data_IF_328007115187
#
_entry.id   IF_328007115187
#
_cell.length_a   1.000
_cell.length_b   1.000
_cell.length_c   1.000
_cell.angle_alpha   90.00
_cell.angle_beta   90.00
_cell.angle_gamma   90.00
#
_symmetry.space_group_name_H-M   'P 1'
#
loop_
_entity.id
_entity.type
_entity.pdbx_description
1 polymer ?
#
# COMPACT_ATOMS: atom_id res chain seq x y z
N UNK A 1 -0.05 23.00 -32.79
CA UNK A 1 0.62 22.86 -31.38
C UNK A 1 -0.69 21.93 -30.13
N UNK A 2 -0.06 21.10 -29.74
CA UNK A 2 -0.46 20.15 -29.34
C UNK A 2 -1.49 20.26 -28.01
N UNK A 3 -2.76 20.55 -28.28
CA UNK A 3 -3.71 20.94 -27.40
C UNK A 3 -4.09 19.70 -27.02
N UNK A 4 -3.57 19.07 -26.31
CA UNK A 4 -4.49 18.16 -24.91
C UNK A 4 -3.41 17.58 -23.96
N UNK A 5 -3.58 18.82 -22.52
CA UNK A 5 -3.17 18.17 -21.76
C UNK A 5 -4.26 18.33 -20.51
N UNK A 6 -5.40 17.84 -20.78
CA UNK A 6 -6.08 17.35 -19.79
C UNK A 6 -7.34 15.93 -19.64
N UNK A 7 -6.16 15.20 -18.92
CA UNK A 7 -7.29 13.95 -18.24
C UNK A 7 -7.54 14.72 -17.08
N UNK A 8 -9.01 14.45 -16.88
CA UNK A 8 -9.55 14.85 -15.49
C UNK A 8 -8.58 14.23 -14.39
N UNK A 9 -7.50 14.31 -13.99
CA UNK A 9 -6.24 13.65 -13.18
C UNK A 9 -6.77 13.33 -11.87
N UNK A 10 -7.83 12.35 -11.87
CA UNK A 10 -8.81 12.39 -10.83
C UNK A 10 -7.37 11.19 -10.12
N UNK A 11 -6.20 12.04 -9.80
CA UNK A 11 -4.93 11.62 -9.07
C UNK A 11 -5.37 10.86 -7.45
N UNK A 12 -5.49 9.37 -7.59
CA UNK A 12 -6.22 8.89 -6.42
C UNK A 12 -5.64 9.01 -4.97
N UNK A 13 -4.45 9.27 -5.11
CA UNK A 13 -3.41 9.57 -4.16
C UNK A 13 -3.37 10.90 -3.86
N UNK A 14 -4.10 12.07 -4.47
CA UNK A 14 -3.83 13.44 -4.50
C UNK A 14 -3.66 14.10 -3.31
N UNK A 15 -2.81 14.35 -2.64
CA UNK A 15 -2.66 15.10 -0.91
C UNK A 15 -2.46 14.20 -0.19
N UNK A 16 -1.88 12.94 -0.60
CA UNK A 16 -1.66 11.75 0.35
C UNK A 16 -0.04 11.82 0.22
N UNK A 17 0.22 11.91 1.64
CA UNK A 17 1.84 11.86 1.92
C UNK A 17 1.97 10.66 2.38
N UNK A 18 2.99 9.44 1.58
CA UNK A 18 3.59 8.15 2.01
C UNK A 18 5.07 8.09 2.68
N UNK A 19 5.20 7.73 3.53
CA UNK A 19 7.19 6.90 4.24
C UNK A 19 7.17 5.51 3.65
N UNK A 20 7.95 5.02 3.58
CA UNK A 20 8.58 3.85 2.79
C UNK A 20 9.56 3.88 3.63
N UNK A 21 9.45 2.48 4.87
CA UNK A 21 10.61 2.08 5.62
C UNK A 21 10.33 0.27 5.92
N UNK A 22 11.73 0.00 6.25
CA UNK A 22 12.23 -1.77 6.61
C UNK A 22 11.75 -2.32 5.11
N UNK A 23 11.83 -1.38 3.62
CA UNK A 23 12.08 -1.67 2.33
C UNK A 23 13.59 -1.58 1.84
N UNK A 24 13.80 -3.05 0.92
CA UNK A 24 15.08 -2.40 0.04
C UNK A 24 14.53 -1.31 -1.34
N UNK A 25 15.86 -1.02 -2.23
CA UNK A 25 16.26 0.23 -2.49
C UNK A 25 15.02 -0.38 -3.58
N UNK A 26 15.38 -1.61 -3.96
CA UNK A 26 14.52 -1.73 -5.23
C UNK A 26 13.02 -1.60 -5.07
N UNK A 27 12.81 -2.25 -4.27
CA UNK A 27 11.46 -2.20 -3.51
C UNK A 27 10.84 -0.31 -3.34
N UNK A 28 11.47 0.36 -2.92
CA UNK A 28 11.56 1.20 -2.25
C UNK A 28 11.38 2.26 -3.69
N UNK A 29 11.90 1.84 -4.88
CA UNK A 29 12.27 2.67 -6.23
C UNK A 29 10.54 2.03 -7.29
N UNK A 30 10.19 1.25 -7.04
CA UNK A 30 8.84 0.79 -7.30
C UNK A 30 7.85 1.72 -6.94
N UNK A 31 7.71 1.41 -5.49
CA UNK A 31 6.39 2.00 -5.01
C UNK A 31 6.40 3.49 -4.75
N UNK A 32 7.78 4.15 -4.95
CA UNK A 32 8.04 5.87 -5.09
C UNK A 32 7.33 5.68 -6.55
N UNK A 33 7.57 5.73 -7.84
CA UNK A 33 7.19 5.37 -8.71
C UNK A 33 5.55 5.33 -9.57
N UNK A 34 5.08 4.15 -8.25
CA UNK A 34 3.57 4.27 -8.15
C UNK A 34 3.16 5.17 -7.22
N UNK A 35 3.63 5.85 -6.47
CA UNK A 35 2.82 6.82 -5.42
C UNK A 35 3.24 7.99 -6.77
N UNK A 36 4.20 8.31 -7.17
CA UNK A 36 4.51 9.41 -8.48
C UNK A 36 3.06 9.54 -9.18
N UNK A 37 3.16 8.15 -10.39
CA UNK A 37 2.14 7.61 -10.83
C UNK A 37 1.02 8.01 -10.28
N UNK A 38 0.39 8.02 -9.13
CA UNK A 38 -1.20 8.25 -8.75
C UNK A 38 -1.35 9.69 -8.32
N UNK A 39 -0.46 10.44 -8.29
CA UNK A 39 -0.14 11.40 -7.59
C UNK A 39 0.30 12.02 -6.44
N UNK A 40 0.50 10.85 -5.92
CA UNK A 40 0.70 10.95 -4.34
C UNK A 40 2.30 11.81 -3.93
N UNK A 41 2.51 12.22 -2.19
CA UNK A 41 3.69 12.26 -2.74
C UNK A 41 4.38 11.41 -1.28
N UNK A 42 5.93 10.87 -2.25
CA UNK A 42 6.36 10.59 -1.12
C UNK A 42 7.44 11.35 -0.70
N UNK A 43 7.48 10.69 1.20
CA UNK A 43 8.51 11.42 1.79
C UNK A 43 9.19 10.33 2.41
N UNK A 44 10.57 10.50 2.18
CA UNK A 44 11.89 9.53 2.77
C UNK A 44 11.93 9.70 4.04
N UNK A 45 11.50 10.72 4.99
CA UNK A 45 11.23 10.93 6.27
C UNK A 45 9.67 11.02 6.66
N UNK A 46 9.95 10.27 7.77
CA UNK A 46 8.21 10.16 8.30
C UNK A 46 8.44 11.14 9.29
N UNK A 47 7.45 11.97 8.90
CA UNK A 47 6.90 13.86 9.92
C UNK A 47 5.46 13.34 10.34
N UNK A 48 5.62 13.26 11.99
CA UNK A 48 4.15 13.35 11.98
C UNK A 48 3.50 14.30 11.94
N UNK A 49 2.41 14.42 11.62
CA UNK A 49 0.90 15.23 11.49
C UNK A 49 1.06 15.68 9.86
N UNK A 50 2.46 15.70 9.10
CA UNK A 50 2.41 15.69 7.53
C UNK A 50 2.40 14.56 6.91
N UNK A 51 2.80 13.04 7.21
CA UNK A 51 2.72 11.84 6.94
C UNK A 51 1.15 11.17 7.20
N UNK A 52 0.69 11.01 6.09
CA UNK A 52 -0.73 10.08 6.49
C UNK A 52 -0.44 8.75 6.40
N UNK A 53 0.00 8.21 5.71
CA UNK A 53 0.69 6.63 5.63
C UNK A 53 2.21 6.24 5.60
N UNK A 54 2.25 5.29 6.22
CA UNK A 54 3.51 4.47 6.49
C UNK A 54 3.44 3.16 5.88
N UNK A 55 4.24 2.92 4.72
CA UNK A 55 4.80 1.93 4.27
C UNK A 55 5.56 1.19 4.87
N UNK A 56 5.46 -0.08 5.60
CA UNK A 56 6.18 -1.05 5.86
C UNK A 56 6.05 -2.48 5.78
N UNK A 57 6.93 -3.31 5.47
CA UNK A 57 7.07 -4.34 5.55
C UNK A 57 6.63 -5.19 6.47
N UNK A 58 7.75 -4.46 7.73
CA UNK A 58 7.63 -5.58 9.35
C UNK A 58 7.13 -4.59 9.74
N UNK A 59 6.62 -5.03 10.67
CA UNK A 59 6.27 -4.23 12.24
C UNK A 59 6.86 -3.91 12.84
N UNK A 60 8.28 -3.47 12.47
CA UNK A 60 9.92 -3.39 13.26
C UNK A 60 10.17 -1.70 12.66
N UNK A 61 10.88 -1.42 13.84
CA UNK A 61 11.93 0.02 13.42
C UNK A 61 11.60 0.95 14.01
N UNK A 62 12.41 2.19 13.95
CA UNK A 62 12.18 3.41 14.71
C UNK A 62 10.75 4.15 14.21
N UNK A 63 10.89 4.17 12.76
CA UNK A 63 9.72 4.84 12.19
C UNK A 63 8.31 4.16 12.26
N UNK A 64 8.50 3.26 12.29
CA UNK A 64 7.25 1.91 12.74
C UNK A 64 6.83 2.83 13.86
N UNK A 65 7.91 2.25 14.94
CA UNK A 65 7.26 2.65 16.54
C UNK A 65 6.48 3.92 16.49
N UNK A 66 7.24 5.15 15.76
CA UNK A 66 7.09 6.48 15.77
C UNK A 66 5.75 6.60 15.24
N UNK A 67 5.85 6.25 14.08
CA UNK A 67 3.48 6.00 13.33
C UNK A 67 2.81 5.26 14.89
N UNK A 68 3.29 4.15 15.13
CA UNK A 68 2.36 3.08 16.10
C UNK A 68 1.87 4.35 17.34
N UNK A 69 3.02 4.99 18.04
CA UNK A 69 3.16 5.44 18.82
C UNK A 69 1.87 6.68 18.59
N UNK A 70 1.79 7.59 17.44
CA UNK A 70 0.99 8.56 17.15
C UNK A 70 0.09 8.74 17.54
N UNK A 71 -0.40 7.34 17.03
CA UNK A 71 -2.09 6.93 16.78
C UNK A 71 -2.47 6.59 15.45
N UNK A 72 -3.05 5.53 15.25
CA UNK A 72 -3.94 5.51 13.70
C UNK A 72 -4.47 6.31 13.02
N UNK A 73 -5.47 7.36 13.92
CA UNK A 73 -5.78 8.14 12.87
C UNK A 73 -4.79 9.57 12.59
N UNK A 74 -3.63 9.65 13.20
CA UNK A 74 -2.48 10.49 12.41
C UNK A 74 -1.79 9.68 11.67
N UNK A 75 -0.80 8.43 12.16
CA UNK A 75 -0.99 7.51 10.63
C UNK A 75 -1.24 6.46 10.18
N UNK A 76 -1.71 6.24 8.89
CA UNK A 76 -1.97 4.81 9.00
C UNK A 76 -0.89 4.07 8.56
N UNK A 77 -0.15 2.79 9.32
CA UNK A 77 0.56 1.98 8.50
C UNK A 77 -0.18 0.85 8.06
N UNK A 78 0.58 0.86 6.58
CA UNK A 78 0.25 -0.52 5.70
C UNK A 78 1.21 -1.20 4.98
N UNK A 79 1.04 -2.42 4.72
CA UNK A 79 1.39 -2.87 3.65
C UNK A 79 2.25 -2.94 2.61
N UNK A 80 3.17 -2.69 1.47
CA UNK A 80 3.12 -2.23 0.30
C UNK A 80 2.22 -2.78 -0.47
N UNK A 81 1.62 -4.18 -0.13
CA UNK A 81 0.72 -4.66 -0.99
C UNK A 81 -0.18 -3.45 -1.45
N UNK A 82 -0.69 -2.54 -0.26
CA UNK A 82 -1.94 -1.56 -0.56
C UNK A 82 -1.33 -0.55 -1.93
N UNK A 83 -0.29 -0.34 -1.91
CA UNK A 83 0.04 0.84 -2.45
C UNK A 83 -0.06 0.23 -4.19
N UNK A 84 0.43 -1.29 -3.97
CA UNK A 84 0.42 -2.28 -5.36
C UNK A 84 -0.86 -2.55 -5.96
N UNK A 85 -1.69 -2.38 -5.41
CA UNK A 85 -3.30 -2.59 -5.18
C UNK A 85 -4.03 -1.22 -5.70
N UNK A 86 -3.38 0.05 -5.05
CA UNK A 86 -4.11 1.45 -5.20
C UNK A 86 -3.51 1.58 -7.10
N UNK A 87 -2.06 1.07 -7.36
CA UNK A 87 -1.98 1.13 -9.20
C UNK A 87 -3.01 -0.10 -9.59
N UNK A 88 -3.35 -1.10 -9.46
CA UNK A 88 -4.23 -2.08 -10.26
C UNK A 88 -5.38 -1.90 -10.85
N UNK A 89 -5.76 -1.13 -9.76
CA UNK A 89 -7.08 -0.63 -9.38
C UNK A 89 -7.15 0.97 -10.09
N UNK A 90 -6.18 1.92 -10.13
CA UNK A 90 -6.32 3.07 -10.09
C UNK A 90 -7.36 3.76 -9.35
N UNK A 91 -7.19 3.21 -7.87
CA UNK A 91 -7.94 3.95 -7.18
C UNK A 91 -7.42 3.89 -5.59
N UNK A 92 -8.01 5.09 -4.72
CA UNK A 92 -7.81 4.82 -3.33
C UNK A 92 -8.59 3.53 -2.68
N UNK A 93 -7.23 2.84 -2.46
CA UNK A 93 -7.92 1.32 -2.00
C UNK A 93 -7.97 1.37 -0.27
N UNK A 94 -9.07 0.82 0.51
CA UNK A 94 -9.29 0.98 1.72
C UNK A 94 -7.69 0.38 2.51
N UNK A 95 -7.26 1.03 3.37
CA UNK A 95 -6.23 0.32 4.54
C UNK A 95 -6.62 -0.65 5.11
N UNK A 96 -7.56 -0.46 5.91
CA UNK A 96 -8.23 -1.23 6.96
C UNK A 96 -7.92 -2.63 6.53
N UNK A 97 -7.73 -3.43 5.41
CA UNK A 97 -7.09 -4.67 5.28
C UNK A 97 -5.55 -5.04 5.14
N UNK A 98 -5.17 -4.12 4.94
CA UNK A 98 -3.66 -3.46 5.01
C UNK A 98 -2.27 -3.39 6.72
N UNK A 99 -3.21 -3.21 6.99
CA UNK A 99 -2.53 -2.56 8.37
C UNK A 99 -1.86 -3.37 8.61
N UNK A 100 -0.62 -2.57 9.52
CA UNK A 100 0.19 -3.82 10.44
C UNK A 100 -0.14 -3.06 11.50
N UNK A 101 -0.20 -4.12 12.05
CA UNK A 101 -0.45 -4.78 13.73
C UNK A 101 1.36 -5.15 14.03
N UNK A 102 1.95 -4.39 15.27
CA UNK A 102 2.24 -5.38 16.03
C UNK A 102 2.66 -6.91 16.36
N UNK A 103 1.11 -7.51 16.50
CA UNK A 103 0.53 -8.32 16.97
C UNK A 103 1.26 -10.07 16.43
N UNK A 104 2.37 -10.29 17.18
CA UNK A 104 2.71 -11.40 16.77
C UNK A 104 1.86 -12.49 16.42
N UNK A 105 2.26 -13.39 15.44
CA UNK A 105 1.78 -13.97 14.82
C UNK A 105 0.56 -14.08 13.03
N UNK A 106 1.22 -14.29 12.07
CA UNK A 106 0.59 -14.60 10.94
C UNK A 106 0.35 -13.78 9.79
N UNK A 107 0.85 -13.43 8.90
CA UNK A 107 0.71 -12.84 7.43
C UNK A 107 0.47 -14.41 6.80
N UNK A 108 -0.78 -15.25 7.06
CA UNK A 108 -1.77 -15.57 5.90
C UNK A 108 -2.51 -14.75 4.86
N UNK A 109 -1.70 -14.56 4.09
CA UNK A 109 -2.96 -14.19 2.86
C UNK A 109 -2.50 -15.31 1.57
N UNK A 110 -3.17 -16.16 1.49
CA UNK A 110 -4.68 -16.57 0.55
C UNK A 110 -4.57 -15.90 -1.08
N UNK A 111 -2.98 -16.63 -1.62
CA UNK A 111 -3.56 -16.96 -3.23
C UNK A 111 -4.91 -17.54 -3.23
N UNK A 112 -6.01 -16.98 -4.08
CA UNK A 112 -7.13 -17.75 -4.53
C UNK A 112 -6.62 -17.37 -5.78
N UNK A 113 -6.64 -18.49 -6.12
CA UNK A 113 -7.24 -19.22 -7.33
C UNK A 113 -6.72 -20.39 -8.00
N UNK A 114 -7.50 -21.42 -7.91
CA UNK A 114 -8.08 -22.15 -8.79
C UNK A 114 -9.89 -22.98 -8.13
N UNK A 115 -10.18 -22.88 -9.04
CA UNK A 115 -11.68 -23.27 -9.13
C UNK A 115 -12.20 -24.95 -8.87
N UNK A 116 -12.73 -25.47 -7.92
CA UNK A 116 -13.47 -26.31 -7.51
C UNK A 116 -14.44 -27.13 -8.82
N UNK A 117 -14.20 -27.41 -10.12
CA UNK A 117 -15.29 -27.65 -11.46
C UNK A 117 -15.56 -28.96 -10.77
N UNK A 118 -16.03 -29.65 -10.13
CA UNK A 118 -16.21 -31.57 -10.03
C UNK A 118 -16.68 -32.13 -11.58
N UNK A 119 -16.43 -32.69 -12.16
CA UNK A 119 -16.78 -33.49 -13.08
C UNK A 119 -16.58 -34.84 -12.70
N UNK A 120 -17.62 -35.43 -12.64
CA UNK A 120 -18.46 -36.86 -12.31
C UNK A 120 -17.87 -37.76 -13.03
N UNK A 121 -17.55 -38.71 -12.97
CA UNK A 121 -17.50 -40.02 -13.84
C UNK A 121 -17.28 -41.60 -13.05
N UNK A 122 -17.89 -42.47 -13.27
CA UNK A 122 -18.10 -43.51 -12.27
C UNK A 122 -17.38 -44.62 -12.96
N UNK A 123 -16.68 -46.27 -12.21
CA UNK A 123 -16.23 -47.24 -12.65
C UNK A 123 -17.37 -48.00 -13.76
N UNK A 124 -15.85 -48.27 -14.30
CA UNK A 124 -16.82 -49.70 -14.48
C UNK A 124 -16.05 -50.92 -14.24
#
# INVERSE_FOLDING_TARGET
>A
MFSQKSPRVSSPLSGVFISITGLSVDEKGELHDIVEKLGGRYNGNLKIGVNTHLIADKAEGAKFYEAYRSGEDVISIVTPAWLRQCEAKNQLVSVQGFKLVPSSSKSTQCEGRASPTGLLSLPV
#
